data_IF_005496176788
#
_entry.id   IF_005496176788
#
_cell.length_a   1.000
_cell.length_b   1.000
_cell.length_c   1.000
_cell.angle_alpha   90.00
_cell.angle_beta   90.00
_cell.angle_gamma   90.00
#
_symmetry.space_group_name_H-M   'P 1'
#
loop_
_entity.id
_entity.type
_entity.pdbx_description
1 polymer ?
#
# COMPACT_ATOMS: atom_id res chain seq x y z
N UNK A 1 -22.08 1.52 3.20
CA UNK A 1 -22.09 0.33 4.56
C UNK A 1 -19.99 1.04 4.61
N UNK A 2 -20.62 1.19 6.23
CA UNK A 2 -19.32 1.47 6.96
C UNK A 2 -18.31 0.24 6.87
N UNK A 3 -16.64 0.29 6.91
CA UNK A 3 -15.89 -0.63 6.88
C UNK A 3 -16.00 -1.38 8.49
N UNK A 4 -14.99 -2.21 8.71
CA UNK A 4 -14.99 -2.55 9.96
C UNK A 4 -15.20 -1.61 11.11
N UNK A 5 -16.13 -1.95 12.09
CA UNK A 5 -16.26 -0.80 13.36
C UNK A 5 -14.74 -0.40 13.72
N UNK A 6 -14.35 -1.55 14.05
CA UNK A 6 -12.70 -1.48 14.49
C UNK A 6 -11.50 -2.04 13.59
N UNK A 7 -10.41 -2.15 13.62
CA UNK A 7 -9.36 -3.05 13.11
C UNK A 7 -9.28 -4.16 13.48
N UNK A 8 -9.63 -5.35 13.02
CA UNK A 8 -8.57 -6.65 13.19
C UNK A 8 -7.48 -6.81 14.08
N UNK A 9 -7.46 -6.86 15.07
CA UNK A 9 -6.08 -7.73 15.84
C UNK A 9 -5.89 -9.00 16.21
N UNK A 10 -4.74 -9.16 15.86
CA UNK A 10 -4.41 -10.61 16.20
C UNK A 10 -2.68 -10.75 16.79
N UNK A 11 -2.19 -11.86 17.40
CA UNK A 11 -0.78 -11.93 18.03
C UNK A 11 -0.14 -13.30 16.62
N UNK A 12 0.80 -12.96 16.29
CA UNK A 12 1.29 -14.03 15.60
C UNK A 12 2.34 -14.52 16.02
N UNK A 13 2.25 -15.33 16.33
CA UNK A 13 3.58 -16.27 16.89
C UNK A 13 4.57 -17.01 15.91
N UNK A 14 5.97 -17.17 16.46
CA UNK A 14 7.10 -17.16 15.16
C UNK A 14 6.91 -18.64 14.66
N UNK A 15 6.97 -18.98 13.63
CA UNK A 15 7.41 -20.60 13.23
C UNK A 15 5.86 -21.47 12.57
N UNK A 16 4.71 -20.18 13.03
CA UNK A 16 3.53 -20.99 12.37
C UNK A 16 2.95 -19.87 11.21
N UNK A 17 2.24 -20.58 10.60
CA UNK A 17 1.12 -19.96 9.49
C UNK A 17 0.35 -19.70 9.64
N UNK A 18 -0.48 -18.89 8.94
CA UNK A 18 -1.75 -18.25 9.23
C UNK A 18 -2.60 -18.45 8.23
N UNK A 19 -3.67 -18.39 8.44
CA UNK A 19 -4.92 -18.29 7.30
C UNK A 19 -5.97 -17.67 7.74
N UNK A 20 -6.19 -15.67 7.43
CA UNK A 20 -7.13 -15.16 7.80
C UNK A 20 -8.07 -15.77 7.00
N UNK A 21 -9.49 -15.26 7.25
CA UNK A 21 -10.62 -15.32 6.41
C UNK A 21 -11.76 -14.58 7.30
N UNK A 22 -11.96 -14.23 6.30
CA UNK A 22 -13.20 -12.80 5.86
C UNK A 22 -14.39 -12.75 5.38
N UNK A 23 -15.21 -12.86 5.86
CA UNK A 23 -16.46 -12.31 5.49
C UNK A 23 -16.83 -11.51 4.44
N UNK A 24 -16.67 -11.19 3.63
CA UNK A 24 -17.13 -9.39 3.17
C UNK A 24 -17.95 -9.24 2.26
N UNK A 25 -19.02 -8.20 1.82
CA UNK A 25 -20.02 -8.24 1.81
C UNK A 25 -20.02 -8.21 -0.07
N UNK A 26 -21.04 -8.73 -0.94
CA UNK A 26 -20.52 -8.38 -2.48
C UNK A 26 -20.84 -7.25 -2.41
N UNK A 27 -20.42 -6.51 -3.46
CA UNK A 27 -20.48 -4.63 -3.67
C UNK A 27 -21.58 -5.08 -5.34
N UNK A 28 -20.70 -6.11 -5.57
CA UNK A 28 -21.54 -5.98 -7.30
C UNK A 28 -20.49 -6.48 -8.15
N UNK A 29 -21.12 -6.86 -9.45
CA UNK A 29 -19.80 -7.58 -10.38
C UNK A 29 -19.32 -6.57 -10.83
N UNK A 30 -17.39 -6.70 -10.63
CA UNK A 30 -16.73 -6.34 -11.39
C UNK A 30 -15.92 -5.39 -9.91
N UNK A 31 -16.87 -5.26 -8.92
CA UNK A 31 -16.62 -4.78 -7.39
C UNK A 31 -15.18 -5.58 -6.87
N UNK A 32 -13.99 -5.11 -6.94
CA UNK A 32 -13.01 -5.25 -6.36
C UNK A 32 -12.58 -4.91 -4.58
N UNK A 33 -12.44 -5.86 -3.78
CA UNK A 33 -12.48 -5.23 -2.26
C UNK A 33 -10.44 -5.42 -1.74
N UNK A 34 -10.36 -4.15 -1.58
CA UNK A 34 -8.65 -4.59 -0.81
C UNK A 34 -9.15 -5.16 0.89
N UNK A 35 -8.17 -5.81 0.85
CA UNK A 35 -7.89 -5.96 2.36
C UNK A 35 -6.46 -5.68 2.75
N UNK A 36 -6.23 -4.88 3.78
CA UNK A 36 -4.59 -4.59 3.94
C UNK A 36 -3.95 -5.22 5.37
N UNK A 37 -3.29 -5.60 5.47
CA UNK A 37 -2.40 -5.77 6.40
C UNK A 37 -1.05 -4.78 7.17
N UNK A 38 -0.92 -4.43 8.43
CA UNK A 38 -0.53 -3.24 8.68
C UNK A 38 0.09 -3.85 10.12
N UNK A 39 1.20 -3.51 11.02
CA UNK A 39 1.47 -3.37 12.27
C UNK A 39 2.04 -1.99 12.88
N UNK A 40 0.89 -1.81 13.59
CA UNK A 40 0.71 -0.27 14.30
C UNK A 40 2.03 0.12 15.12
N UNK A 41 2.65 -0.80 15.66
CA UNK A 41 4.18 -0.51 16.36
C UNK A 41 5.44 -0.52 15.82
N UNK A 42 5.80 0.35 15.19
CA UNK A 42 6.50 0.72 13.93
C UNK A 42 7.54 1.48 14.58
N UNK A 43 7.87 1.59 16.15
CA UNK A 43 9.17 2.12 17.08
C UNK A 43 10.33 1.66 16.97
N UNK A 44 10.95 0.32 16.82
CA UNK A 44 12.41 0.30 16.86
C UNK A 44 12.79 -0.72 16.05
N UNK A 45 12.07 -2.13 15.44
CA UNK A 45 12.64 -3.24 14.99
C UNK A 45 11.72 -4.17 13.86
N UNK A 46 10.60 -3.29 13.72
CA UNK A 46 9.05 -4.00 13.34
C UNK A 46 9.02 -4.67 11.54
N UNK A 47 8.55 -6.01 12.16
CA UNK A 47 7.94 -6.46 10.82
C UNK A 47 7.18 -5.41 10.19
N UNK A 48 7.06 -5.57 8.62
CA UNK A 48 6.09 -4.82 7.99
C UNK A 48 5.67 -5.68 6.84
N UNK A 49 4.52 -5.63 7.07
CA UNK A 49 3.53 -6.89 6.08
C UNK A 49 2.44 -5.53 5.98
N UNK A 50 2.93 -4.80 4.52
CA UNK A 50 1.97 -3.96 3.87
C UNK A 50 1.22 -5.23 2.53
N UNK A 51 0.72 -5.61 3.28
CA UNK A 51 0.02 -6.29 1.59
C UNK A 51 -1.01 -5.68 1.48
N UNK A 52 -1.40 -5.63 0.25
CA UNK A 52 -2.53 -5.30 -0.27
C UNK A 52 -3.63 -5.93 -1.31
N UNK A 53 -4.59 -7.21 -0.60
CA UNK A 53 -5.25 -7.86 -1.81
C UNK A 53 -6.00 -7.15 -2.20
N UNK A 54 -6.52 -8.21 -3.33
CA UNK A 54 -7.89 -7.88 -3.93
C UNK A 54 -8.52 -8.90 -4.03
N UNK A 55 -9.79 -9.24 -4.21
CA UNK A 55 -10.82 -10.26 -4.34
C UNK A 55 -12.33 -9.71 -4.80
N UNK A 56 -12.35 -10.38 -5.81
CA UNK A 56 -13.73 -10.25 -6.59
C UNK A 56 -14.61 -11.50 -5.76
N UNK A 57 -15.98 -10.43 -5.34
CA UNK A 57 -17.19 -11.40 -4.09
C UNK A 57 -17.92 -11.72 -5.11
N UNK A 58 -18.54 -12.91 -4.99
CA UNK A 58 -20.00 -13.58 -5.71
C UNK A 58 -20.96 -13.33 -4.27
N UNK A 59 -22.22 -13.20 -4.57
CA UNK A 59 -23.19 -12.94 -3.65
C UNK A 59 -23.16 -14.50 -2.97
N UNK A 60 -23.12 -14.86 -1.53
CA UNK A 60 -23.64 -16.27 -1.42
C UNK A 60 -22.55 -17.09 -1.51
N UNK A 61 -21.08 -16.98 -2.12
CA UNK A 61 -20.40 -17.30 -2.17
C UNK A 61 -18.97 -17.20 -1.54
N UNK A 62 -18.22 -18.06 -0.55
CA UNK A 62 -17.18 -17.89 -0.18
C UNK A 62 -15.71 -17.84 -1.19
N UNK A 63 -15.17 -16.67 -1.36
CA UNK A 63 -14.04 -16.12 -1.94
C UNK A 63 -12.73 -16.40 -1.27
N UNK A 64 -11.87 -17.57 -1.72
CA UNK A 64 -10.55 -17.23 -1.42
C UNK A 64 -9.91 -15.85 -1.95
N UNK A 65 -9.13 -15.36 -1.01
CA UNK A 65 -8.50 -14.00 -1.67
C UNK A 65 -6.88 -13.94 -1.37
N UNK A 66 -6.55 -15.56 -1.85
CA UNK A 66 -5.38 -16.03 -1.69
C UNK A 66 -5.16 -15.95 -0.01
N UNK A 67 -3.42 -16.89 -0.37
CA UNK A 67 -2.63 -17.21 0.73
C UNK A 67 -1.52 -16.45 1.06
N UNK A 68 -1.62 -15.29 1.76
CA UNK A 68 -0.46 -14.62 2.58
C UNK A 68 0.44 -15.44 3.68
N UNK A 69 1.73 -16.02 2.72
CA UNK A 69 2.46 -16.53 3.77
C UNK A 69 3.14 -15.67 4.01
N UNK A 70 3.56 -15.63 5.61
CA UNK A 70 4.63 -15.11 5.97
C UNK A 70 5.26 -15.92 7.04
N UNK A 71 6.35 -16.28 6.55
CA UNK A 71 6.91 -17.64 7.46
C UNK A 71 7.93 -16.77 8.71
N UNK A 72 7.63 -16.33 9.61
CA UNK A 72 8.33 -16.08 10.93
C UNK A 72 9.46 -17.07 11.36
N UNK A 73 10.77 -16.98 10.48
CA UNK A 73 11.78 -18.11 11.36
C UNK A 73 13.00 -17.85 11.57
N UNK A 74 12.71 -16.42 12.11
CA UNK A 74 13.98 -15.86 12.94
C UNK A 74 13.12 -14.98 13.69
N UNK A 75 14.08 -14.32 14.40
CA UNK A 75 13.57 -13.14 15.28
C UNK A 75 14.17 -12.13 14.36
N UNK A 76 14.46 -12.08 13.16
CA UNK A 76 14.53 -11.22 11.86
C UNK A 76 13.25 -11.38 11.05
N UNK A 77 12.32 -10.58 11.19
CA UNK A 77 11.40 -10.51 10.47
C UNK A 77 11.99 -10.27 8.67
N UNK A 78 10.88 -11.69 7.55
CA UNK A 78 11.04 -10.66 6.42
C UNK A 78 10.24 -9.32 6.26
N UNK A 79 10.53 -8.81 5.79
CA UNK A 79 10.01 -7.44 5.09
C UNK A 79 9.74 -7.60 3.68
N UNK A 80 8.46 -8.25 3.43
CA UNK A 80 7.56 -7.67 2.61
C UNK A 80 7.06 -6.72 2.53
N UNK A 81 6.91 -5.47 1.00
CA UNK A 81 6.18 -4.33 1.31
C UNK A 81 6.67 -4.01 0.13
N UNK A 82 5.49 -2.72 -0.59
CA UNK A 82 5.36 -2.30 -1.60
C UNK A 82 4.95 -3.21 -2.69
N UNK A 83 3.49 -4.18 -2.15
CA UNK A 83 2.87 -5.29 -3.36
C UNK A 83 2.65 -4.49 -4.86
N UNK A 84 2.88 -4.91 -6.02
CA UNK A 84 2.41 -3.87 -7.02
C UNK A 84 2.25 -5.20 -7.97
N UNK A 85 0.49 -5.01 -8.11
CA UNK A 85 -0.41 -6.16 -8.90
C UNK A 85 0.22 -6.21 -10.63
N UNK A 86 0.57 -7.57 -11.41
CA UNK A 86 0.02 -6.96 -12.77
C UNK A 86 -1.02 -6.60 -13.04
N UNK A 87 -1.07 -6.24 -14.74
CA UNK A 87 -2.89 -5.76 -15.17
C UNK A 87 -3.62 -6.45 -15.56
N UNK A 88 -3.48 -8.19 -15.39
CA UNK A 88 -4.36 -8.86 -15.10
C UNK A 88 -4.70 -9.30 -13.83
N UNK A 89 -3.19 -8.83 -12.93
CA UNK A 89 -3.56 -9.94 -11.63
C UNK A 89 -3.03 -10.74 -11.69
N UNK A 90 -2.68 -12.04 -12.05
CA UNK A 90 -2.27 -13.24 -12.18
C UNK A 90 -0.57 -12.89 -11.63
N UNK A 91 0.20 -12.13 -11.22
CA UNK A 91 1.08 -11.89 -11.18
C UNK A 91 1.20 -10.77 -9.68
N UNK A 92 2.39 -10.90 -8.77
CA UNK A 92 2.68 -9.84 -7.80
C UNK A 92 3.75 -9.45 -7.47
N UNK A 93 3.88 -8.47 -8.09
CA UNK A 93 5.32 -7.66 -7.89
C UNK A 93 5.79 -7.27 -6.30
N UNK A 94 6.85 -7.64 -6.19
CA UNK A 94 6.97 -7.11 -4.30
C UNK A 94 8.79 -7.32 -3.49
N UNK A 95 9.08 -6.26 -2.75
CA UNK A 95 10.04 -5.84 -2.19
C UNK A 95 10.26 -7.08 -0.97
N UNK A 96 11.10 -7.72 -0.67
CA UNK A 96 11.54 -8.72 0.33
C UNK A 96 13.06 -8.17 0.42
N UNK A 97 13.26 -8.30 2.15
CA UNK A 97 14.50 -8.36 2.67
C UNK A 97 14.85 -9.90 3.33
N UNK A 98 16.05 -10.43 2.57
CA UNK A 98 15.97 -11.83 2.83
C UNK A 98 16.94 -11.86 4.28
N UNK A 99 16.61 -12.95 4.88
CA UNK A 99 17.50 -12.57 6.19
C UNK A 99 18.71 -13.27 5.45
N UNK A 100 20.44 -12.76 6.03
CA UNK A 100 21.47 -13.68 6.52
C UNK A 100 22.57 -12.26 6.27
N UNK A 101 22.24 -10.96 6.35
CA UNK A 101 23.48 -10.60 6.90
C UNK A 101 23.14 -9.42 8.13
N UNK A 102 24.20 -8.50 8.17
CA UNK A 102 24.01 -7.46 8.84
C UNK A 102 23.79 -6.19 8.56
N UNK A 103 21.97 -5.92 8.03
CA UNK A 103 21.50 -5.35 7.11
C UNK A 103 21.55 -5.59 5.66
N UNK A 104 20.63 -6.41 4.99
CA UNK A 104 20.37 -7.23 4.17
C UNK A 104 20.08 -6.20 2.84
N UNK A 105 20.07 -5.09 1.58
CA UNK A 105 19.48 -4.60 0.49
C UNK A 105 18.13 -5.58 0.56
N UNK A 106 17.16 -4.61 0.03
CA UNK A 106 15.74 -5.05 -0.26
C UNK A 106 15.74 -5.17 -1.98
N UNK A 107 15.51 -6.94 -2.20
CA UNK A 107 15.53 -7.91 -3.40
C UNK A 107 14.28 -8.02 -4.09
N UNK A 108 13.87 -7.39 -5.51
CA UNK A 108 12.90 -7.36 -6.23
C UNK A 108 12.51 -8.93 -6.73
N UNK A 109 10.61 -9.23 -5.68
CA UNK A 109 10.63 -10.41 -6.45
C UNK A 109 9.29 -10.28 -7.08
N UNK A 110 9.03 -11.54 -7.98
CA UNK A 110 7.76 -11.55 -8.68
C UNK A 110 7.11 -12.87 -8.53
N UNK A 111 5.84 -13.19 -7.83
CA UNK A 111 5.43 -14.17 -7.93
C UNK A 111 4.08 -14.62 -8.69
N UNK A 112 3.53 -15.57 -8.88
CA UNK A 112 2.28 -16.24 -9.64
C UNK A 112 1.18 -16.16 -8.46
N UNK A 113 -0.23 -15.84 -9.26
CA UNK A 113 -1.62 -15.89 -7.79
C UNK A 113 -1.40 -17.68 -7.98
N UNK A 114 -0.62 -18.66 -8.65
CA UNK A 114 -0.46 -20.16 -8.87
C UNK A 114 1.03 -20.82 -8.09
N UNK A 115 1.55 -19.52 -7.33
CA UNK A 115 2.80 -20.01 -6.80
C UNK A 115 2.78 -20.62 -5.68
N UNK A 116 3.55 -22.15 -5.41
CA UNK A 116 3.68 -22.67 -4.49
C UNK A 116 3.54 -22.34 -2.81
N UNK A 117 2.96 -22.72 -2.07
CA UNK A 117 2.80 -22.09 -0.95
C UNK A 117 4.13 -21.97 0.08
N UNK A 118 5.04 -22.67 -0.52
CA UNK A 118 6.99 -22.56 -0.21
C UNK A 118 7.83 -21.88 -1.04
N UNK A 119 7.10 -20.83 -1.56
CA UNK A 119 7.89 -20.32 -2.62
C UNK A 119 7.84 -18.85 -2.89
N UNK A 120 8.97 -18.15 -2.29
CA UNK A 120 8.86 -16.58 -3.31
C UNK A 120 8.67 -16.25 -4.34
N UNK A 121 8.54 -17.21 -4.63
CA UNK A 121 8.38 -16.46 -6.94
C UNK A 121 9.80 -16.65 -7.21
N UNK A 122 9.92 -15.32 -7.97
CA UNK A 122 11.16 -15.20 -8.97
C UNK A 122 11.67 -14.13 -8.44
N UNK A 123 12.94 -14.52 -7.85
CA UNK A 123 14.17 -13.35 -7.52
C UNK A 123 14.64 -12.35 -9.10
N UNK A 124 13.68 -11.41 -9.54
CA UNK A 124 13.73 -10.45 -10.79
C UNK A 124 15.08 -10.06 -10.44
N UNK A 125 15.41 -9.06 -9.42
CA UNK A 125 16.71 -8.42 -8.80
C UNK A 125 17.36 -8.95 -7.98
N UNK A 126 18.65 -9.25 -7.67
CA UNK A 126 19.31 -8.90 -6.55
C UNK A 126 19.96 -8.31 -6.27
N UNK A 127 19.71 -7.25 -5.03
CA UNK A 127 20.37 -5.93 -4.76
C UNK A 127 22.25 -6.09 -3.73
N UNK A 128 22.30 -7.83 -3.91
CA UNK A 128 23.54 -7.77 -3.05
C UNK A 128 24.39 -7.73 -4.08
N UNK A 129 24.13 -8.03 -5.51
CA UNK A 129 25.34 -8.44 -6.95
C UNK A 129 25.24 -6.54 -6.89
N UNK A 130 24.80 -5.81 -6.18
CA UNK A 130 25.21 -4.21 -6.50
C UNK A 130 25.94 -3.88 -5.11
N UNK A 131 26.65 -3.79 -4.50
CA UNK A 131 27.30 -3.38 -3.63
C UNK A 131 27.94 -1.98 -3.46
N UNK A 132 27.15 -0.97 -2.09
CA UNK A 132 27.32 0.50 -2.62
C UNK A 132 26.23 0.75 -3.04
N UNK A 133 25.22 0.55 -3.91
CA UNK A 133 24.17 1.17 -4.45
C UNK A 133 22.75 1.19 -3.46
N UNK A 134 21.95 2.10 -3.42
CA UNK A 134 20.87 2.25 -2.46
C UNK A 134 20.35 1.16 -2.10
N UNK A 135 18.89 1.02 -1.26
CA UNK A 135 17.89 0.53 -1.36
C UNK A 135 16.78 0.23 -1.78
N UNK A 136 15.96 -0.27 -2.62
CA UNK A 136 14.97 -0.13 -3.21
C UNK A 136 13.09 -0.31 -1.79
N UNK A 137 12.68 0.71 -2.27
CA UNK A 137 11.75 0.80 -1.00
C UNK A 137 10.26 1.12 -1.58
N UNK A 138 10.14 1.33 -3.16
CA UNK A 138 8.85 0.97 -3.62
C UNK A 138 9.16 0.54 -5.34
N UNK A 139 8.10 -0.22 -5.65
CA UNK A 139 8.01 -0.61 -6.69
C UNK A 139 6.83 -1.50 -7.30
N UNK A 140 6.26 -0.49 -8.78
CA UNK A 140 4.77 -0.87 -9.28
C UNK A 140 4.80 -1.13 -10.69
N UNK A 141 4.06 -2.22 -11.12
CA UNK A 141 4.18 -3.19 -12.70
C UNK A 141 2.91 -1.77 -13.40
N UNK A 142 3.33 -1.86 -14.85
CA UNK A 142 2.32 -1.16 -15.64
C UNK A 142 1.05 -1.45 -15.49
N UNK A 143 -0.22 -0.97 -15.86
CA UNK A 143 -1.58 -1.16 -15.46
C UNK A 143 -1.85 -1.82 -16.91
N UNK A 144 -1.41 -2.29 -17.81
CA UNK A 144 -1.97 -2.23 -19.08
C UNK A 144 -1.53 -3.32 -19.81
N UNK A 145 -2.38 -3.90 -20.83
CA UNK A 145 -2.06 -4.98 -21.45
C UNK A 145 -0.44 -5.07 -22.60
N UNK A 146 -0.64 -3.83 -23.06
CA UNK A 146 0.48 -3.45 -23.83
C UNK A 146 1.85 -2.86 -23.25
N UNK A 147 1.95 -3.03 -22.30
CA UNK A 147 3.02 -2.93 -21.20
C UNK A 147 2.90 -3.88 -20.33
N UNK A 148 3.01 -4.73 -20.27
CA UNK A 148 2.69 -5.81 -19.28
C UNK A 148 3.81 -6.31 -18.16
N UNK A 149 4.60 -6.42 -19.27
CA UNK A 149 6.33 -6.54 -18.53
C UNK A 149 7.08 -5.59 -17.79
N UNK A 150 6.43 -4.03 -18.18
CA UNK A 150 6.99 -3.02 -17.88
C UNK A 150 6.74 -2.48 -16.19
N UNK A 151 7.81 -2.24 -15.56
CA UNK A 151 7.84 -1.92 -14.18
C UNK A 151 8.94 -0.65 -13.71
N UNK A 152 8.16 0.33 -12.47
CA UNK A 152 9.27 1.38 -11.76
C UNK A 152 9.53 0.49 -10.60
N UNK A 153 10.34 1.07 -9.94
CA UNK A 153 10.89 0.81 -8.32
C UNK A 153 12.01 2.52 -8.38
N UNK A 154 11.69 2.41 -7.11
CA UNK A 154 12.39 3.40 -6.28
C UNK A 154 13.75 3.25 -5.84
N UNK A 155 14.90 3.90 -5.94
CA UNK A 155 15.88 3.54 -5.24
C UNK A 155 17.03 4.62 -4.46
N UNK A 156 16.53 4.73 -3.13
CA UNK A 156 17.22 5.36 -2.03
C UNK A 156 18.83 5.17 -2.37
N UNK A 157 19.85 6.12 -2.51
CA UNK A 157 20.82 5.73 -2.09
C UNK A 157 21.76 7.46 -1.44
N UNK A 158 23.13 7.24 -1.09
CA UNK A 158 23.72 8.33 -0.24
C UNK A 158 23.83 10.08 -1.51
N UNK A 159 23.65 9.65 -2.62
CA UNK A 159 23.21 10.98 -3.56
C UNK A 159 21.69 11.50 -3.60
N UNK A 160 20.90 10.60 -3.14
CA UNK A 160 19.40 10.43 -3.39
C UNK A 160 18.03 9.19 -4.10
N UNK A 161 17.07 9.62 -3.92
CA UNK A 161 15.85 9.37 -4.63
C UNK A 161 16.10 8.73 -6.15
N UNK A 162 16.42 7.71 -6.72
CA UNK A 162 16.01 7.54 -8.30
C UNK A 162 15.00 7.31 -8.81
N UNK A 163 14.37 7.39 -9.94
CA UNK A 163 12.94 6.36 -10.25
C UNK A 163 13.51 5.67 -11.52
N UNK A 164 13.80 4.58 -11.22
CA UNK A 164 14.12 3.04 -11.81
C UNK A 164 12.86 2.59 -12.80
N UNK A 165 13.52 2.43 -14.26
CA UNK A 165 12.15 1.66 -15.60
C UNK A 165 13.22 0.96 -15.66
N UNK A 166 12.18 -0.43 -15.83
CA UNK A 166 12.91 -1.36 -16.09
C UNK A 166 11.86 -2.17 -16.65
N UNK A 167 11.94 -3.82 -17.23
CA UNK A 167 11.15 -4.77 -17.50
C UNK A 167 10.92 -5.87 -16.61
N UNK A 168 9.74 -6.98 -16.08
CA UNK A 168 10.05 -7.79 -15.49
C UNK A 168 11.15 -9.20 -15.79
N UNK A 169 11.37 -9.02 -17.16
CA UNK A 169 12.01 -10.27 -18.23
C UNK A 169 13.53 -9.56 -17.83
N UNK A 170 13.96 -8.32 -17.28
CA UNK A 170 15.24 -8.10 -17.50
C UNK A 170 15.47 -6.86 -16.58
N UNK A 171 15.23 -7.17 -15.22
CA UNK A 171 15.44 -6.33 -14.23
C UNK A 171 16.41 -5.85 -13.90
N UNK A 172 17.95 -6.65 -14.71
CA UNK A 172 19.33 -6.01 -14.25
C UNK A 172 19.65 -4.98 -15.20
N UNK A 173 18.54 -4.59 -16.39
CA UNK A 173 18.55 -3.61 -17.42
C UNK A 173 17.76 -2.65 -17.05
N UNK A 174 18.88 -1.42 -16.44
CA UNK A 174 18.07 -0.55 -15.77
C UNK A 174 18.07 0.96 -15.90
N UNK A 175 16.62 1.63 -16.48
CA UNK A 175 16.97 3.00 -16.74
C UNK A 175 16.75 3.94 -15.95
N UNK A 176 16.98 4.68 -15.80
CA UNK A 176 16.80 5.96 -15.06
C UNK A 176 16.15 7.65 -15.55
N UNK A 177 14.80 7.93 -14.58
CA UNK A 177 13.69 8.90 -15.03
C UNK A 177 14.30 9.97 -14.53
N UNK A 178 14.85 10.55 -15.59
CA UNK A 178 15.41 12.29 -15.03
C UNK A 178 14.02 13.23 -14.79
N UNK A 179 13.86 13.61 -14.04
CA UNK A 179 13.17 14.43 -13.22
C UNK A 179 13.19 16.32 -13.21
N UNK A 180 14.36 16.20 -14.09
CA UNK A 180 14.61 17.46 -14.05
C UNK A 180 16.08 18.04 -12.85
N UNK A 181 15.99 19.27 -13.14
CA UNK A 181 16.65 20.19 -11.47
C UNK A 181 16.17 19.42 -10.63
N UNK A 182 16.69 18.41 -9.87
CA UNK A 182 16.44 18.11 -7.87
C UNK A 182 18.06 17.86 -7.59
N UNK A 183 18.44 19.23 -7.46
CA UNK A 183 19.62 19.43 -6.55
C UNK A 183 19.94 18.54 -5.36
N UNK A 184 20.62 17.25 -5.41
CA UNK A 184 20.97 16.58 -4.69
C UNK A 184 20.38 16.26 -3.43
N UNK A 185 18.78 16.83 -3.15
CA UNK A 185 18.21 17.06 -1.80
C UNK A 185 16.81 16.62 -1.88
N UNK A 186 16.22 16.46 -2.83
CA UNK A 186 14.56 16.01 -2.84
C UNK A 186 14.63 14.73 -3.00
N UNK A 187 13.02 14.30 -2.36
CA UNK A 187 12.79 12.91 -1.96
C UNK A 187 11.85 12.49 -2.75
N UNK A 188 11.67 11.35 -3.30
CA UNK A 188 10.82 10.93 -3.96
C UNK A 188 9.86 10.02 -3.12
N UNK A 189 8.79 10.64 -2.56
CA UNK A 189 8.25 9.25 -1.25
C UNK A 189 6.93 8.90 -1.78
N UNK A 190 6.61 8.59 -3.57
CA UNK A 190 6.09 7.28 -4.32
C UNK A 190 5.36 7.67 -5.53
N UNK A 191 5.40 7.32 -6.71
CA UNK A 191 4.72 7.10 -7.63
C UNK A 191 3.76 6.07 -7.66
N UNK A 192 3.09 6.38 -8.81
CA UNK A 192 1.92 5.48 -9.48
C UNK A 192 1.63 5.53 -10.96
N UNK A 193 1.57 4.50 -12.09
CA UNK A 193 1.03 4.21 -13.45
C UNK A 193 -0.12 5.38 -13.30
N UNK A 194 -0.58 6.24 -14.13
CA UNK A 194 -1.28 6.63 -15.19
C UNK A 194 -2.38 5.48 -15.58
N UNK A 195 -3.51 5.43 -15.32
CA UNK A 195 -4.06 4.11 -15.49
C UNK A 195 -4.30 3.38 -17.14
N UNK A 196 -3.94 4.48 -17.98
CA UNK A 196 -3.66 4.02 -19.79
C UNK A 196 -2.58 3.79 -19.81
N UNK A 197 -1.51 3.58 -18.85
CA UNK A 197 0.06 3.35 -19.21
C UNK A 197 0.77 4.59 -19.82
N UNK A 198 0.20 5.70 -20.45
CA UNK A 198 0.69 7.09 -20.93
C UNK A 198 1.80 7.64 -19.54
N UNK A 199 2.21 7.18 -18.85
CA UNK A 199 3.20 8.04 -17.88
C UNK A 199 2.72 7.69 -16.11
N UNK A 200 3.40 8.28 -15.08
CA UNK A 200 3.41 7.95 -13.76
C UNK A 200 2.86 9.52 -13.09
N UNK A 201 2.43 9.60 -12.15
CA UNK A 201 2.37 10.49 -11.56
C UNK A 201 3.70 10.28 -9.60
N UNK A 202 4.13 11.47 -9.60
CA UNK A 202 5.24 11.35 -8.46
C UNK A 202 4.85 12.25 -7.44
N UNK A 203 5.24 11.86 -6.50
CA UNK A 203 4.88 12.32 -5.08
C UNK A 203 6.13 12.71 -4.68
N UNK A 204 7.00 14.22 -4.97
CA UNK A 204 8.39 14.67 -4.32
C UNK A 204 8.05 15.54 -3.55
N UNK A 205 9.48 15.70 -2.68
CA UNK A 205 9.54 16.43 -1.64
C UNK A 205 10.61 17.38 -1.97
N UNK A 206 10.19 18.75 -2.80
CA UNK A 206 11.57 19.21 -2.99
C UNK A 206 12.03 20.08 -1.71
N UNK A 207 13.64 20.35 -1.66
CA UNK A 207 14.36 21.21 -0.89
C UNK A 207 15.20 21.92 -1.81
N UNK A 208 15.01 23.47 -1.46
CA UNK A 208 15.96 24.37 -2.39
C UNK A 208 16.81 24.39 -1.12
N UNK A 209 18.48 23.93 -1.95
CA UNK A 209 19.71 23.85 -0.97
C UNK A 209 20.13 25.30 -1.08
N UNK A 210 20.55 25.90 0.11
CA UNK A 210 21.32 27.41 0.21
C UNK A 210 20.02 28.24 -0.15
N UNK A 211 19.04 28.01 -0.73
CA UNK A 211 17.69 29.09 -0.73
C UNK A 211 17.15 28.91 1.08
N UNK A 212 16.38 30.29 1.68
CA UNK A 212 15.21 30.21 2.31
C UNK A 212 14.17 29.80 2.02
N UNK A 213 13.90 29.88 0.81
CA UNK A 213 12.53 28.61 0.66
C UNK A 213 12.35 27.56 1.68
N UNK A 214 10.99 27.08 1.77
CA UNK A 214 10.20 26.00 2.71
C UNK A 214 10.38 24.96 1.64
N UNK A 215 10.73 23.85 2.20
CA UNK A 215 10.27 22.43 1.25
C UNK A 215 9.06 22.25 1.11
N UNK A 216 8.39 21.86 0.22
CA UNK A 216 7.78 21.62 -0.64
C UNK A 216 6.82 20.27 -1.26
N UNK A 217 5.92 19.87 -0.63
CA UNK A 217 5.22 18.75 -1.04
C UNK A 217 4.83 19.08 -2.75
N UNK A 218 5.08 17.51 -3.63
CA UNK A 218 4.70 18.18 -4.83
C UNK A 218 4.16 16.94 -5.37
N UNK A 219 3.04 17.41 -6.35
CA UNK A 219 2.48 15.97 -7.20
C UNK A 219 2.83 16.55 -8.57
N UNK A 220 3.84 15.66 -9.44
CA UNK A 220 4.13 16.01 -10.62
C UNK A 220 3.66 14.50 -11.59
N UNK A 221 3.30 15.23 -12.88
CA UNK A 221 2.87 14.17 -13.52
C UNK A 221 3.97 13.67 -14.74
N UNK A 222 4.15 13.01 -14.99
CA UNK A 222 5.14 12.62 -15.98
C UNK A 222 4.34 11.62 -17.49
N UNK A 223 4.97 12.34 -18.74
CA UNK A 223 4.35 11.88 -19.75
C UNK A 223 5.40 10.86 -20.82
N UNK A 224 5.03 9.71 -21.13
CA UNK A 224 5.92 9.24 -22.03
C UNK A 224 6.33 9.76 -23.18
N UNK A 225 5.08 10.18 -24.01
CA UNK A 225 5.27 10.81 -25.42
C UNK A 225 6.04 11.96 -25.59
N UNK A 226 6.00 13.14 -24.65
CA UNK A 226 6.86 14.04 -24.70
C UNK A 226 8.42 14.40 -24.04
N UNK A 227 7.96 13.36 -22.54
CA UNK A 227 8.89 13.25 -22.20
C UNK A 227 8.87 14.44 -20.67
N UNK A 228 7.75 15.11 -20.85
CA UNK A 228 7.27 16.01 -20.01
C UNK A 228 7.15 15.64 -18.56
N UNK A 229 7.91 16.25 -16.92
CA UNK A 229 7.36 16.35 -15.61
C UNK A 229 6.73 18.06 -15.83
N UNK A 230 5.46 17.87 -15.56
CA UNK A 230 4.48 19.01 -14.98
C UNK A 230 4.27 18.83 -13.75
N UNK A 231 4.22 19.89 -12.97
CA UNK A 231 3.68 19.88 -11.62
C UNK A 231 2.02 20.00 -11.75
N UNK A 232 1.17 19.24 -10.71
CA UNK A 232 0.06 19.41 -10.89
C UNK A 232 -0.61 20.28 -9.19
N UNK A 233 0.33 20.21 -8.19
CA UNK A 233 -0.14 20.97 -7.18
C UNK A 233 1.25 20.62 -6.38
N UNK A 234 2.14 21.90 -6.02
CA UNK A 234 3.04 22.08 -4.58
C UNK A 234 2.27 22.58 -3.53
N UNK A 235 2.78 22.16 -2.08
CA UNK A 235 2.32 22.40 -0.80
C UNK A 235 3.26 23.16 -0.15
N UNK A 236 3.23 24.37 0.10
CA UNK A 236 5.09 24.56 0.87
C UNK A 236 4.45 24.79 1.82
N UNK A 237 5.63 24.33 2.94
CA UNK A 237 5.49 23.65 4.06
C UNK A 237 5.06 22.15 4.32
N UNK A 238 4.78 21.43 4.03
CA UNK A 238 4.23 20.31 3.82
C UNK A 238 4.82 19.03 2.73
N UNK A 239 4.44 18.02 3.10
CA UNK A 239 4.87 16.95 2.77
C UNK A 239 3.70 15.99 2.03
N UNK A 240 3.64 15.73 0.76
CA UNK A 240 2.86 14.60 0.10
C UNK A 240 3.21 13.40 -0.01
N UNK A 241 2.74 12.09 0.49
CA UNK A 241 3.25 10.99 0.46
C UNK A 241 2.85 10.10 -0.41
N UNK A 242 2.57 8.99 0.16
CA UNK A 242 1.78 7.73 -0.72
C UNK A 242 0.81 8.31 -1.34
N UNK A 243 0.37 7.66 -2.12
CA UNK A 243 -0.79 8.35 -3.46
C UNK A 243 -0.87 6.99 -4.39
N UNK A 244 -2.93 7.36 -4.05
CA UNK A 244 -2.86 6.78 -5.61
C UNK A 244 -3.94 7.12 -6.46
N UNK A 245 -4.21 6.97 -7.82
CA UNK A 245 -4.34 7.40 -9.23
C UNK A 245 -5.97 6.69 -9.65
N UNK A 246 -7.42 7.53 -9.57
CA UNK A 246 -8.38 6.52 -9.98
C UNK A 246 -8.62 5.84 -10.94
N UNK A 247 -9.15 5.26 -11.16
CA UNK A 247 -9.23 4.38 -12.24
C UNK A 247 -9.25 5.05 -13.65
N UNK A 248 -9.90 5.93 -13.75
CA UNK A 248 -10.75 6.78 -14.81
C UNK A 248 -9.40 7.62 -15.28
N UNK A 249 -8.51 7.97 -14.16
CA UNK A 249 -7.28 9.20 -14.23
C UNK A 249 -7.79 10.33 -13.63
N UNK A 250 -8.93 10.39 -13.42
CA UNK A 250 -9.28 11.95 -13.01
C UNK A 250 -8.94 12.92 -11.78
N UNK A 251 -8.84 11.73 -10.90
CA UNK A 251 -8.40 12.31 -9.38
C UNK A 251 -7.54 11.76 -8.99
N UNK A 252 -6.32 11.93 -8.01
CA UNK A 252 -5.41 11.73 -7.41
C UNK A 252 -5.46 11.67 -5.57
N UNK A 253 -5.54 10.45 -5.04
CA UNK A 253 -5.78 10.70 -3.69
C UNK A 253 -4.22 10.54 -2.88
N UNK A 254 -3.76 11.05 -2.00
CA UNK A 254 -2.84 11.35 -1.62
C UNK A 254 -2.55 11.59 0.10
N UNK A 255 -1.43 10.97 0.68
CA UNK A 255 -1.05 11.55 1.82
C UNK A 255 -0.40 12.95 1.96
N UNK A 256 -1.26 13.62 3.05
CA UNK A 256 -0.48 14.96 3.29
C UNK A 256 -0.07 14.81 5.10
N UNK A 257 1.24 15.65 5.02
CA UNK A 257 1.41 15.67 6.22
C UNK A 257 2.88 17.14 6.60
N UNK A 258 2.48 17.24 7.66
CA UNK A 258 3.54 18.89 8.21
C UNK A 258 5.12 18.34 8.31
N UNK A 259 5.61 17.04 8.24
CA UNK A 259 6.73 16.27 8.31
C UNK A 259 6.89 15.57 7.99
N UNK A 260 8.43 14.88 7.46
CA UNK A 260 8.73 13.72 7.76
C UNK A 260 9.08 13.48 8.77
N UNK A 261 8.62 11.90 8.79
CA UNK A 261 9.57 10.90 10.03
C UNK A 261 11.06 11.39 10.18
N UNK A 262 11.28 11.69 11.46
CA UNK A 262 12.87 12.16 11.63
C UNK A 262 13.28 10.50 12.10
N UNK A 263 14.00 9.67 11.08
CA UNK A 263 14.28 7.79 11.20
C UNK A 263 15.40 8.32 10.80
N UNK A 264 16.55 7.17 11.29
CA UNK A 264 17.19 6.44 10.70
C UNK A 264 17.21 5.48 9.34
N UNK A 265 15.88 4.88 9.27
CA UNK A 265 15.50 4.22 8.42
C UNK A 265 15.00 4.58 7.33
N UNK A 266 15.18 5.58 6.91
CA UNK A 266 14.82 6.07 5.68
C UNK A 266 15.69 5.54 4.57
N UNK A 267 16.86 5.26 4.94
CA UNK A 267 17.62 4.54 3.96
C UNK A 267 17.29 2.85 3.44
N UNK A 268 16.30 2.87 4.32
CA UNK A 268 15.86 1.19 3.90
C UNK A 268 14.18 1.46 3.23
N UNK A 269 13.18 2.49 3.89
CA UNK A 269 12.12 2.22 3.69
C UNK A 269 11.65 3.22 2.66
N UNK A 270 12.81 4.73 2.39
CA UNK A 270 12.23 5.63 2.06
C UNK A 270 11.58 6.72 2.68
N UNK A 271 11.39 8.17 2.81
CA UNK A 271 10.73 9.01 3.19
C UNK A 271 9.29 8.78 3.56
N UNK A 272 9.14 8.77 4.69
CA UNK A 272 7.81 8.79 5.18
C UNK A 272 7.45 9.77 5.94
N UNK A 273 6.36 9.92 5.59
CA UNK A 273 5.25 11.43 6.02
C UNK A 273 5.27 11.11 7.79
N UNK A 274 5.54 11.73 8.79
CA UNK A 274 5.21 12.18 10.45
C UNK A 274 3.73 12.09 10.06
N UNK A 275 2.86 10.97 10.98
CA UNK A 275 1.48 11.11 11.15
C UNK A 275 1.23 11.46 12.87
N UNK A 276 0.17 11.79 12.86
CA UNK A 276 -1.47 11.49 11.54
C UNK A 276 -1.02 12.46 10.71
N UNK A 277 -1.71 11.83 9.73
CA UNK A 277 -1.34 12.17 8.29
C UNK A 277 -2.64 11.94 8.06
N UNK A 278 -3.15 13.11 6.61
CA UNK A 278 -4.24 13.84 6.32
C UNK A 278 -4.21 12.74 4.90
N UNK A 279 -5.93 12.52 4.39
CA UNK A 279 -5.93 12.12 3.30
C UNK A 279 -6.30 13.17 2.56
N UNK A 280 -6.47 13.46 1.39
CA UNK A 280 -6.56 14.46 0.29
C UNK A 280 -6.38 13.67 -0.89
N UNK A 281 -7.78 14.75 -1.73
CA UNK A 281 -7.95 14.38 -3.27
C UNK A 281 -7.64 15.34 -3.96
N UNK A 282 -7.05 15.19 -5.08
CA UNK A 282 -7.24 16.58 -6.27
C UNK A 282 -7.90 16.25 -7.27
N UNK A 283 -8.02 16.53 -8.38
CA UNK A 283 -8.38 15.97 -9.65
C UNK A 283 -6.90 15.81 -10.50
N UNK A 284 -6.60 15.45 -11.13
CA UNK A 284 -5.46 15.60 -12.42
C UNK A 284 -5.12 16.45 -12.91
N UNK A 285 -5.75 17.38 -12.99
CA UNK A 285 -5.62 19.14 -13.91
C UNK A 285 -5.15 20.15 -12.34
N UNK A 286 -5.14 19.24 -10.92
CA UNK A 286 -5.09 20.47 -9.72
C UNK A 286 -5.91 21.15 -9.25
N UNK A 287 -7.26 20.85 -9.86
CA UNK A 287 -8.35 21.70 -9.10
C UNK A 287 -8.87 20.54 -8.16
N UNK A 288 -9.59 21.41 -7.72
CA UNK A 288 -10.95 20.49 -6.48
C UNK A 288 -10.03 20.12 -5.18
N UNK A 289 -9.05 20.46 -4.83
CA UNK A 289 -7.99 20.04 -3.22
C UNK A 289 -9.05 19.89 -2.44
N UNK A 290 -9.78 18.74 -1.55
CA UNK A 290 -10.25 18.72 -0.74
C UNK A 290 -9.68 17.51 -0.01
N UNK A 291 -10.11 17.64 1.48
CA UNK A 291 -9.45 17.01 2.51
C UNK A 291 -10.81 15.81 2.32
N UNK A 292 -10.26 14.27 2.70
CA UNK A 292 -11.09 13.30 2.85
C UNK A 292 -11.35 12.98 4.04
N UNK A 293 -10.41 12.89 4.70
CA UNK A 293 -10.09 12.17 6.39
C UNK A 293 -8.75 12.85 7.22
N UNK A 294 -8.58 13.35 8.39
CA UNK A 294 -8.03 14.02 8.87
C UNK A 294 -6.99 12.88 9.84
N UNK A 295 -7.09 11.63 9.32
CA UNK A 295 -6.23 10.56 10.04
C UNK A 295 -6.46 9.36 9.27
N UNK A 296 -6.04 8.94 8.18
CA UNK A 296 -6.27 8.05 7.65
C UNK A 296 -4.49 7.86 6.68
N UNK A 297 -3.84 6.93 6.31
CA UNK A 297 -2.80 6.53 5.81
C UNK A 297 -2.74 5.18 4.35
N UNK A 298 -1.73 5.57 3.73
CA UNK A 298 -1.91 4.56 1.94
C UNK A 298 -3.33 4.71 1.48
N UNK A 299 -3.45 5.67 1.03
CA UNK A 299 -4.97 5.15 0.23
C UNK A 299 -4.53 4.44 -0.90
N UNK A 300 -5.66 4.10 -1.22
CA UNK A 300 -6.07 2.95 -2.41
C UNK A 300 -7.18 3.68 -3.35
N UNK A 301 -7.72 2.94 -4.45
CA UNK A 301 -8.52 2.98 -5.17
C UNK A 301 -9.18 2.01 -5.30
N UNK A 302 -10.80 1.47 -5.38
CA UNK A 302 -11.50 0.50 -6.03
C UNK A 302 -11.25 0.78 -7.35
N UNK A 303 -11.05 -0.65 -8.23
CA UNK A 303 -10.64 -0.40 -9.56
C UNK A 303 -11.63 0.00 -10.27
N UNK A 304 -13.01 -0.13 -10.34
CA UNK A 304 -14.07 0.36 -10.81
C UNK A 304 -14.59 1.04 -10.20
N UNK A 305 -15.84 2.34 -10.68
CA UNK A 305 -17.15 2.71 -10.17
C UNK A 305 -17.96 1.79 -9.56
N UNK A 306 -18.31 2.00 -7.91
CA UNK A 306 -18.85 1.33 -7.00
C UNK A 306 -20.48 1.44 -7.96
N UNK A 307 -21.21 1.02 -8.56
CA UNK A 307 -22.51 1.03 -8.94
C UNK A 307 -23.41 1.74 -7.58
N UNK A 308 -23.99 2.71 -8.37
CA UNK A 308 -24.92 3.44 -6.99
C UNK A 308 -26.00 2.42 -6.90
N UNK A 309 -25.66 1.90 -5.85
CA UNK A 309 -26.58 0.60 -4.77
C UNK A 309 -27.56 1.64 -4.68
N UNK A 310 -28.91 1.22 -5.03
CA UNK A 310 -30.24 1.30 -4.35
C UNK A 310 -30.36 1.75 -2.74
N UNK A 311 -30.50 2.34 -1.95
CA UNK A 311 -30.70 2.11 -0.51
C UNK A 311 -31.28 0.60 -0.44
N UNK A 312 -30.44 -0.05 -0.19
CA UNK A 312 -31.02 -1.74 0.37
C UNK A 312 -31.94 -1.31 1.65
N UNK A 313 -33.20 -1.62 0.99
CA UNK A 313 -34.47 -1.87 2.01
C UNK A 313 -33.33 -2.77 3.03
N UNK A 314 -33.05 -2.82 4.27
CA UNK A 314 -32.71 -3.40 5.40
C UNK A 314 -34.18 -4.03 5.80
N UNK A 315 -34.63 -5.21 5.35
CA UNK A 315 -35.16 -6.22 6.31
C UNK A 315 -33.88 -6.54 6.85
N UNK A 316 -34.67 -6.05 8.46
CA UNK A 316 -34.15 -6.27 9.52
C UNK A 316 -34.10 -8.04 9.75
N UNK A 317 -32.95 -8.75 10.00
CA UNK A 317 -32.92 -10.03 9.40
C UNK A 317 -33.56 -10.55 11.08
N UNK A 318 -34.24 -11.40 11.46
CA UNK A 318 -35.05 -11.64 12.80
C UNK A 318 -33.42 -11.94 13.15
N UNK A 319 -33.42 -11.99 14.82
CA UNK A 319 -32.24 -12.30 15.26
C UNK A 319 -32.06 -13.24 15.35
N UNK A 320 -30.44 -13.97 14.59
CA UNK A 320 -30.07 -14.99 14.30
C UNK A 320 -29.08 -14.80 15.05
N UNK A 321 -29.54 -16.21 16.55
CA UNK A 321 -28.28 -16.36 17.30
C UNK A 321 -27.16 -15.89 17.13
N UNK A 322 -26.14 -14.99 17.40
CA UNK A 322 -24.82 -15.04 17.39
C UNK A 322 -23.82 -16.48 17.42
N UNK A 323 -23.56 -17.02 16.77
CA UNK A 323 -22.51 -17.87 16.79
C UNK A 323 -21.30 -16.98 16.64
N UNK A 324 -20.31 -17.35 17.89
CA UNK A 324 -19.23 -16.46 18.03
C UNK A 324 -18.72 -17.07 16.97
N UNK A 325 -17.49 -16.07 16.38
CA UNK A 325 -16.89 -16.31 15.52
C UNK A 325 -15.81 -17.41 16.02
N UNK A 326 -15.89 -18.98 15.66
CA UNK A 326 -14.64 -19.54 15.81
C UNK A 326 -13.36 -19.75 14.64
N UNK A 327 -12.24 -19.09 15.42
CA UNK A 327 -10.83 -19.25 14.92
C UNK A 327 -10.54 -20.62 14.85
N UNK A 328 -10.82 -21.06 14.06
CA UNK A 328 -10.10 -21.98 13.83
C UNK A 328 -8.82 -22.36 13.34
N UNK A 329 -7.73 -22.23 14.58
CA UNK A 329 -6.38 -22.63 13.77
C UNK A 329 -6.00 -23.76 13.89
N UNK A 330 -6.43 -24.35 12.35
CA UNK A 330 -5.48 -25.24 12.25
C UNK A 330 -4.16 -25.40 12.66
N UNK A 331 -3.55 -26.08 13.20
CA UNK A 331 -2.33 -26.49 13.82
C UNK A 331 -1.64 -27.67 13.22
N UNK A 332 -0.69 -27.34 12.43
CA UNK A 332 0.42 -28.35 11.73
C UNK A 332 1.46 -28.52 12.89
N UNK A 333 1.53 -29.60 13.54
CA UNK A 333 2.90 -29.51 14.48
C UNK A 333 4.30 -30.03 13.73
N UNK A 334 5.11 -29.29 13.58
CA UNK A 334 5.89 -29.50 13.39
C UNK A 334 7.21 -29.57 14.93
N UNK A 335 7.39 -30.89 15.25
CA UNK A 335 8.42 -31.17 16.32
C UNK A 335 9.92 -30.39 16.00
N UNK A 336 9.71 -29.39 16.43
CA UNK A 336 11.26 -28.76 17.16
C UNK A 336 11.40 -28.46 18.42
N UNK A 337 12.83 -28.64 19.05
CA UNK A 337 12.71 -28.64 20.25
C UNK A 337 13.75 -27.70 20.81
N UNK A 338 13.82 -26.40 21.41
CA UNK A 338 14.63 -25.33 22.04
C UNK A 338 14.14 -23.83 22.31
N UNK A 339 13.97 -24.00 23.37
CA UNK A 339 13.30 -22.57 24.24
C UNK A 339 14.45 -21.22 23.91
N UNK A 340 13.50 -19.62 23.36
CA UNK A 340 13.73 -18.88 23.42
C UNK A 340 12.60 -18.22 24.07
N UNK A 341 12.08 -17.57 24.76
CA UNK A 341 10.53 -16.90 25.05
C UNK A 341 10.95 -15.40 24.39
N UNK A 342 10.07 -15.85 22.96
CA UNK A 342 10.17 -14.14 22.38
C UNK A 342 9.00 -13.54 22.17
N UNK A 343 8.53 -12.12 22.67
CA UNK A 343 7.62 -11.73 22.63
C UNK A 343 6.75 -11.94 21.41
N UNK A 344 5.80 -12.14 21.60
CA UNK A 344 4.57 -11.74 20.32
C UNK A 344 4.53 -10.64 19.53
N UNK A 345 4.40 -10.83 18.59
CA UNK A 345 3.98 -9.24 17.71
C UNK A 345 2.29 -9.02 17.52
N UNK A 346 1.73 -8.05 17.65
CA UNK A 346 0.54 -7.45 17.39
C UNK A 346 0.41 -7.62 16.21
N UNK A 347 -0.23 -7.60 15.18
CA UNK A 347 -0.80 -7.46 14.05
C UNK A 347 -2.33 -6.87 13.79
N UNK A 348 -2.28 -5.84 12.84
CA UNK A 348 -3.23 -5.40 12.64
C UNK A 348 -4.09 -5.14 11.24
N UNK A 349 -5.47 -5.86 11.37
CA UNK A 349 -5.90 -5.61 9.90
C UNK A 349 -7.05 -4.99 9.51
N UNK A 350 -6.90 -3.94 8.69
CA UNK A 350 -7.97 -2.87 8.08
C UNK A 350 -8.50 -2.80 6.60
N UNK A 351 -9.64 -3.29 7.13
CA UNK A 351 -10.49 -3.10 5.95
C UNK A 351 -11.29 -1.90 5.64
N UNK A 352 -10.76 -1.37 4.21
CA UNK A 352 -10.93 0.44 3.72
C UNK A 352 -12.12 -0.13 2.54
N UNK A 353 -12.81 -0.07 2.88
CA UNK A 353 -14.26 0.90 1.37
C UNK A 353 -14.02 2.58 1.59
N UNK A 354 -13.53 2.83 -0.20
CA UNK A 354 -13.20 3.77 -0.26
C UNK A 354 -14.34 3.89 -1.46
N UNK A 355 -15.10 5.32 -1.17
CA UNK A 355 -16.16 5.71 -1.57
C UNK A 355 -16.15 6.79 -2.61
N UNK A 356 -17.08 7.39 -3.60
CA UNK A 356 -16.90 8.10 -4.36
C UNK A 356 -17.99 9.34 -2.96
N UNK A 357 -17.67 10.53 -2.85
CA UNK A 357 -18.75 11.00 -2.07
C UNK A 357 -19.62 11.63 -2.68
N UNK A 358 -20.64 11.39 -2.51
CA UNK A 358 -21.87 12.40 -2.58
C UNK A 358 -23.04 12.72 -1.50
N UNK A 359 -22.74 14.08 -0.67
CA UNK A 359 -23.24 14.60 0.48
C UNK A 359 -24.84 14.92 -0.47
N UNK A 360 -25.91 14.62 0.47
CA UNK A 360 -27.21 15.50 0.83
C UNK A 360 -27.21 15.79 2.03
N UNK A 361 -27.30 16.67 2.59
CA UNK A 361 -27.65 17.64 3.72
C UNK A 361 -29.11 17.23 4.36
N UNK A 362 -29.25 17.48 5.56
CA UNK A 362 -29.85 18.24 6.51
C UNK A 362 -31.51 17.35 6.65
N UNK A 363 -31.74 17.20 8.51
CA UNK A 363 -32.40 16.13 9.10
C UNK A 363 -32.34 16.21 10.31
N UNK A 364 -32.39 16.86 11.25
CA UNK A 364 -32.14 16.95 12.36
C UNK A 364 -33.19 15.79 13.03
N UNK A 365 -32.88 14.82 14.03
CA UNK A 365 -34.02 14.35 15.25
C UNK A 365 -33.39 14.07 16.42
N UNK A 366 -33.80 14.09 17.40
CA UNK A 366 -33.54 14.33 18.90
C UNK A 366 -34.26 12.95 19.48
N UNK A 367 -33.77 12.48 21.02
CA UNK A 367 -34.90 12.43 21.88
C UNK A 367 -34.48 10.73 22.27
N UNK A 368 -34.24 10.28 22.76
CA UNK A 368 -34.17 10.37 24.92
C UNK A 368 -33.48 8.62 25.54
N UNK A 369 -32.61 9.45 26.61
CA UNK A 369 -32.50 8.76 27.44
C UNK A 369 -33.92 7.84 28.10
N UNK A 370 -33.37 6.53 28.84
CA UNK A 370 -34.39 6.58 30.00
C UNK A 370 -33.60 4.96 30.88
N UNK A 371 -33.08 5.44 31.78
CA UNK A 371 -33.03 4.91 33.10
C UNK A 371 -33.33 3.75 33.27
N UNK A 372 -32.88 2.48 33.82
CA UNK A 372 -33.76 1.32 35.24
C UNK A 372 -35.02 1.14 35.36
N UNK A 373 -35.07 -0.47 34.71
CA UNK A 373 -35.18 -0.93 36.38
C UNK A 373 -34.07 -2.64 36.66
#
# INVERSE_FOLDING_TARGET
>A
MTGASEPLRYFAKIGESYRISQTVADLGEGIRQYIRLYDPDELSYSCNYSEEGWVDVVPGETTDFGRLHFGIVSSACPYVFSPGWSHDGSRILYLSREPGTIDPPHNLWLTSENADINSNGERLLNMNNYGGRGSLYRAVMAPTAARADEMFFLEQNALGDNIVYTTAANAASQSFLNLGSCPFNCSVLDLAWLPNGSGIIVARLDRDVGSQTAPRGVLYRYTFADRKLTEIIGLPNEVIGRLAVAPDGTSIVFERGRALKNTINRVRRGEEIQCPCELWVVNSDGSGLRQLTSDGRAPAWSPVAIPDLPPQVSEEPAPTETESLKTEASRKEGGGNGGGMVQPHEVVLLCLFLFPVIWLRTGALRILQRKNK
#
